data_IF_864417287934
#
_entry.id   IF_864417287934
#
_cell.length_a   1.000
_cell.length_b   1.000
_cell.length_c   1.000
_cell.angle_alpha   90.00
_cell.angle_beta   90.00
_cell.angle_gamma   90.00
#
_symmetry.space_group_name_H-M   'P 1'
#
loop_
_entity.id
_entity.type
_entity.pdbx_description
1 polymer ?
#
# COMPACT_ATOMS: atom_id res chain seq x y z
N UNK A 1 31.13 -34.07 12.93
CA UNK A 1 30.12 -33.92 14.38
C UNK A 1 30.11 -35.14 15.08
N UNK A 2 30.44 -34.54 16.64
CA UNK A 2 30.13 -35.72 17.77
C UNK A 2 29.12 -35.54 18.42
N UNK A 3 28.12 -36.28 18.68
CA UNK A 3 26.70 -36.54 19.50
C UNK A 3 27.33 -37.44 20.38
N UNK A 4 27.39 -36.85 21.10
CA UNK A 4 27.97 -37.96 22.37
C UNK A 4 26.45 -38.19 23.92
N UNK A 5 25.26 -38.46 23.52
CA UNK A 5 24.83 -38.78 24.99
C UNK A 5 24.72 -40.19 25.41
N UNK A 6 24.66 -40.15 26.78
CA UNK A 6 24.74 -41.24 27.39
C UNK A 6 23.64 -42.96 26.89
N UNK A 7 24.48 -44.03 25.86
CA UNK A 7 23.67 -44.36 25.26
C UNK A 7 23.58 -44.61 24.27
N UNK A 8 23.80 -43.84 23.37
CA UNK A 8 23.85 -43.75 21.84
C UNK A 8 25.49 -43.05 21.15
N UNK A 9 26.00 -43.74 20.40
CA UNK A 9 27.38 -43.66 19.36
C UNK A 9 27.56 -43.22 18.09
N UNK A 10 27.30 -42.16 17.36
CA UNK A 10 27.15 -41.76 16.41
C UNK A 10 28.16 -41.74 16.03
N UNK A 11 28.88 -41.91 14.48
CA UNK A 11 29.88 -41.48 13.99
C UNK A 11 29.21 -41.34 12.26
N UNK A 12 30.08 -40.86 11.49
CA UNK A 12 30.14 -40.51 10.45
C UNK A 12 30.81 -41.67 9.38
N UNK A 13 29.95 -42.39 8.70
CA UNK A 13 30.50 -43.53 8.32
C UNK A 13 30.76 -43.68 6.63
N UNK A 14 29.76 -42.85 5.91
CA UNK A 14 30.09 -42.85 4.38
C UNK A 14 29.74 -40.68 4.29
N UNK A 15 30.04 -40.18 3.06
CA UNK A 15 29.73 -39.18 2.64
C UNK A 15 28.05 -39.07 3.22
N UNK A 16 27.31 -38.26 3.62
CA UNK A 16 25.79 -38.26 3.90
C UNK A 16 24.96 -39.35 4.47
N UNK A 17 25.98 -40.32 5.22
CA UNK A 17 25.30 -41.23 6.09
C UNK A 17 25.98 -41.45 7.68
N UNK A 18 25.05 -41.28 8.27
CA UNK A 18 25.70 -41.41 9.92
C UNK A 18 25.06 -42.51 10.62
N UNK A 19 25.84 -43.38 10.89
CA UNK A 19 25.15 -44.32 11.40
C UNK A 19 25.87 -44.34 13.27
N UNK A 20 24.17 -44.57 13.80
CA UNK A 20 24.53 -44.68 15.30
C UNK A 20 24.20 -45.59 15.89
N UNK A 21 25.33 -46.47 16.61
CA UNK A 21 25.15 -47.50 17.53
C UNK A 21 24.60 -47.46 18.99
N UNK A 22 23.41 -47.61 18.95
CA UNK A 22 22.31 -47.62 20.03
C UNK A 22 22.69 -48.61 21.08
N UNK A 23 23.37 -48.42 22.27
CA UNK A 23 23.34 -49.35 23.39
C UNK A 23 22.63 -49.97 23.65
N UNK A 24 22.10 -51.64 24.24
CA UNK A 24 21.60 -52.12 25.29
C UNK A 24 21.53 -51.55 26.88
N UNK A 25 20.80 -50.77 28.01
CA UNK A 25 19.73 -50.49 27.64
C UNK A 25 19.49 -48.64 27.22
N UNK A 26 19.35 -48.54 26.11
CA UNK A 26 18.68 -47.09 25.93
C UNK A 26 18.26 -47.07 24.06
N UNK A 27 16.84 -46.98 24.54
CA UNK A 27 15.95 -46.30 23.78
C UNK A 27 14.81 -45.03 24.43
N UNK A 28 15.76 -44.23 24.77
CA UNK A 28 14.53 -42.88 25.37
C UNK A 28 13.96 -41.94 24.40
N UNK A 29 12.46 -41.46 24.77
CA UNK A 29 12.07 -40.77 23.67
C UNK A 29 12.44 -39.66 23.50
N UNK A 30 13.72 -38.94 22.76
CA UNK A 30 13.98 -37.43 22.81
C UNK A 30 15.22 -37.12 22.11
N UNK A 31 15.71 -38.19 21.29
CA UNK A 31 17.17 -37.72 21.22
C UNK A 31 17.07 -37.15 19.22
N UNK A 32 17.76 -35.86 19.79
CA UNK A 32 17.81 -34.88 18.53
C UNK A 32 19.04 -35.16 17.81
N UNK A 33 18.86 -35.03 16.87
CA UNK A 33 20.19 -35.02 15.51
C UNK A 33 19.95 -33.90 14.72
N UNK A 34 20.97 -32.73 14.78
CA UNK A 34 21.17 -31.72 13.93
C UNK A 34 22.11 -32.27 13.13
N UNK A 35 21.44 -31.10 11.69
CA UNK A 35 22.33 -31.49 10.63
C UNK A 35 22.63 -29.84 9.72
N UNK A 36 23.35 -29.73 9.13
CA UNK A 36 23.62 -28.64 8.39
C UNK A 36 23.43 -28.93 6.92
N UNK A 37 22.84 -27.98 5.78
CA UNK A 37 22.33 -28.24 4.71
C UNK A 37 23.32 -27.08 3.89
N UNK A 38 24.58 -27.39 3.37
CA UNK A 38 25.40 -26.86 2.50
C UNK A 38 25.08 -26.50 1.22
N UNK A 39 24.28 -26.88 0.52
CA UNK A 39 23.79 -26.40 -0.38
C UNK A 39 22.23 -26.08 -0.76
N UNK A 40 21.25 -25.52 -1.39
CA UNK A 40 20.59 -24.98 -1.15
C UNK A 40 19.61 -26.25 -2.41
N UNK A 41 18.65 -26.69 -1.67
CA UNK A 41 17.76 -28.13 -1.61
C UNK A 41 16.16 -27.49 -2.10
N UNK A 42 15.47 -27.74 -2.49
CA UNK A 42 13.78 -27.70 -2.26
C UNK A 42 13.15 -28.52 -1.28
N UNK A 43 13.87 -29.63 -1.35
CA UNK A 43 13.66 -30.84 -0.11
C UNK A 43 15.16 -31.25 0.79
N UNK A 44 14.64 -31.16 1.42
CA UNK A 44 15.81 -32.60 2.64
C UNK A 44 15.15 -33.89 1.87
N UNK A 45 15.46 -34.98 2.14
CA UNK A 45 15.29 -36.13 2.46
C UNK A 45 15.99 -36.73 3.27
N UNK A 46 15.61 -37.52 4.36
CA UNK A 46 16.08 -37.91 5.37
C UNK A 46 15.76 -39.60 5.64
N UNK A 47 16.72 -40.68 4.89
CA UNK A 47 16.17 -42.00 5.44
C UNK A 47 16.48 -42.53 6.49
N UNK A 48 16.16 -43.20 7.33
CA UNK A 48 16.52 -44.15 8.41
C UNK A 48 16.30 -45.36 7.62
N UNK A 49 16.93 -46.09 8.44
CA UNK A 49 17.42 -47.55 8.54
C UNK A 49 17.61 -48.18 9.67
N UNK A 50 16.82 -49.06 10.60
CA UNK A 50 17.57 -49.78 11.63
C UNK A 50 17.84 -51.39 11.34
N UNK A 51 18.83 -51.45 11.70
CA UNK A 51 19.44 -52.55 12.08
C UNK A 51 20.14 -53.54 13.30
N UNK A 52 20.22 -54.46 13.16
CA UNK A 52 19.99 -55.38 14.49
C UNK A 52 20.95 -56.50 14.31
N UNK A 53 21.44 -57.22 15.10
CA UNK A 53 22.23 -58.15 15.43
C UNK A 53 21.67 -59.48 15.47
N UNK A 54 19.98 -59.13 15.42
CA UNK A 54 19.07 -60.63 15.96
C UNK A 54 18.26 -60.87 15.09
N UNK A 55 17.86 -62.07 14.90
CA UNK A 55 16.84 -62.52 13.64
C UNK A 55 15.48 -61.57 13.92
N UNK A 56 15.43 -60.64 13.11
CA UNK A 56 14.37 -59.69 12.80
C UNK A 56 12.81 -60.12 12.47
N UNK A 57 11.79 -59.74 12.97
CA UNK A 57 10.34 -60.33 12.47
C UNK A 57 9.92 -59.84 11.41
N UNK A 58 9.95 -58.88 11.17
CA UNK A 58 9.27 -57.81 10.02
C UNK A 58 10.28 -56.71 9.72
N UNK A 59 11.69 -57.32 8.63
CA UNK A 59 12.39 -56.31 8.44
C UNK A 59 12.15 -55.52 7.29
N UNK A 60 10.76 -55.05 6.65
CA UNK A 60 10.19 -53.98 5.58
C UNK A 60 9.66 -52.95 6.82
N UNK A 61 9.39 -53.06 8.30
CA UNK A 61 9.59 -51.72 8.73
C UNK A 61 10.53 -50.90 9.49
N UNK A 62 11.99 -51.36 8.82
CA UNK A 62 12.97 -51.11 9.20
C UNK A 62 13.36 -49.99 8.56
N UNK A 63 12.65 -48.97 7.68
CA UNK A 63 13.17 -48.13 6.67
C UNK A 63 12.07 -47.38 6.26
N UNK A 64 12.42 -45.70 6.34
CA UNK A 64 11.61 -45.12 6.71
C UNK A 64 12.13 -43.63 5.94
N UNK A 65 11.52 -43.11 4.94
CA UNK A 65 12.08 -41.98 4.31
C UNK A 65 10.98 -40.75 4.64
N UNK A 66 11.76 -39.74 5.27
CA UNK A 66 10.81 -37.99 5.51
C UNK A 66 11.56 -37.43 4.22
N UNK A 67 10.73 -36.58 4.40
CA UNK A 67 10.94 -35.49 3.20
C UNK A 67 10.18 -34.37 3.81
N UNK A 68 11.03 -33.56 3.37
CA UNK A 68 11.04 -32.22 4.26
C UNK A 68 10.82 -30.50 3.53
N UNK A 69 10.02 -30.21 2.94
CA UNK A 69 10.15 -28.67 2.05
C UNK A 69 10.82 -27.71 2.65
N UNK A 70 11.76 -27.05 2.03
CA UNK A 70 12.90 -25.88 2.27
C UNK A 70 12.61 -24.75 1.96
N UNK A 71 12.62 -23.72 2.37
CA UNK A 71 12.81 -22.30 2.10
C UNK A 71 13.70 -21.52 2.73
N UNK A 72 13.88 -20.68 1.96
CA UNK A 72 14.68 -19.95 2.33
C UNK A 72 14.32 -18.32 2.42
N UNK A 73 15.11 -17.97 3.46
CA UNK A 73 14.87 -16.30 3.43
C UNK A 73 16.30 -15.69 2.73
N UNK A 74 16.44 -15.11 1.90
CA UNK A 74 17.11 -14.56 1.22
C UNK A 74 17.77 -13.04 1.60
N UNK A 75 16.93 -12.77 3.22
CA UNK A 75 17.61 -11.26 3.75
C UNK A 75 17.70 -9.98 2.68
N UNK A 76 17.02 -9.78 1.23
CA UNK A 76 16.49 -9.06 1.12
C UNK A 76 15.87 -7.96 1.21
N UNK A 77 15.77 -6.79 1.34
CA UNK A 77 15.34 -5.22 2.13
C UNK A 77 15.10 -4.36 0.86
N UNK A 78 13.94 -3.80 0.82
CA UNK A 78 13.69 -3.13 -0.26
C UNK A 78 13.26 -1.87 0.89
N UNK A 79 13.94 -0.56 0.38
CA UNK A 79 14.39 0.50 0.93
C UNK A 79 14.02 1.88 -0.09
N UNK A 80 12.94 2.88 0.58
CA UNK A 80 12.56 3.88 -0.58
C UNK A 80 12.73 5.20 0.22
N UNK A 81 13.17 6.15 -0.39
CA UNK A 81 13.35 7.48 -0.49
C UNK A 81 12.79 9.03 -1.54
N UNK A 82 12.03 9.63 -0.87
CA UNK A 82 11.92 10.69 -2.11
C UNK A 82 11.56 12.06 -1.08
N UNK A 83 12.22 12.58 -2.50
CA UNK A 83 12.59 14.25 -2.26
C UNK A 83 11.58 15.19 -1.58
N UNK A 84 10.24 14.67 -1.93
CA UNK A 84 8.87 15.07 -1.29
C UNK A 84 7.86 13.97 -0.48
N UNK A 85 7.11 14.16 0.18
CA UNK A 85 6.22 13.84 0.62
C UNK A 85 4.84 14.24 0.72
N UNK A 86 4.69 15.63 0.39
CA UNK A 86 3.24 16.29 -0.09
C UNK A 86 3.31 17.60 -0.62
N UNK A 87 2.85 17.97 -1.46
CA UNK A 87 2.89 18.69 -2.26
C UNK A 87 1.29 19.55 -2.09
N UNK A 88 1.24 21.18 -2.04
CA UNK A 88 0.19 21.76 -1.84
C UNK A 88 -0.39 22.59 -3.18
N UNK A 89 -1.98 22.34 -3.91
CA UNK A 89 -2.20 23.22 -4.95
C UNK A 89 -2.67 24.46 -4.57
N UNK A 90 -1.97 25.56 -4.28
CA UNK A 90 -2.37 26.75 -3.72
C UNK A 90 -2.50 27.53 -4.62
N UNK A 91 -3.90 28.25 -4.71
CA UNK A 91 -4.26 29.28 -5.61
C UNK A 91 -3.50 29.44 -7.05
N UNK A 92 -3.18 27.91 -8.23
CA UNK A 92 -2.25 27.62 -9.20
C UNK A 92 -3.06 29.01 -9.99
N UNK A 93 -2.37 29.41 -10.69
CA UNK A 93 -2.36 29.64 -12.45
C UNK A 93 -3.60 28.67 -13.16
N UNK A 94 -3.83 29.12 -14.45
CA UNK A 94 -4.41 28.18 -15.23
C UNK A 94 -3.63 27.01 -15.27
N UNK A 95 -3.64 26.00 -16.17
CA UNK A 95 -2.88 24.83 -16.32
C UNK A 95 -2.15 25.42 -18.14
N UNK A 96 -0.46 25.75 -18.02
CA UNK A 96 -0.25 25.55 -19.23
C UNK A 96 -0.56 23.66 -20.05
N UNK A 97 -0.73 24.85 -21.19
CA UNK A 97 -0.86 23.75 -22.57
C UNK A 97 0.07 23.79 -23.63
N UNK A 98 0.98 24.88 -23.44
CA UNK A 98 2.24 24.53 -24.53
C UNK A 98 3.53 24.42 -23.17
N UNK A 99 3.54 23.10 -23.52
CA UNK A 99 4.78 22.24 -22.60
C UNK A 99 6.18 22.53 -23.63
N UNK A 100 7.03 22.96 -23.33
CA UNK A 100 8.35 23.27 -23.65
C UNK A 100 9.81 22.97 -22.70
N UNK A 101 9.38 23.19 -21.33
CA UNK A 101 10.61 21.99 -20.56
C UNK A 101 9.95 21.34 -19.53
N UNK A 102 10.54 20.70 -18.97
CA UNK A 102 10.03 20.16 -17.82
C UNK A 102 9.30 21.08 -16.93
N UNK A 103 9.95 22.48 -16.51
CA UNK A 103 9.16 22.89 -15.32
C UNK A 103 7.79 23.41 -16.06
N UNK A 104 7.48 23.79 -17.38
CA UNK A 104 6.32 24.21 -17.49
C UNK A 104 4.85 22.45 -17.11
N UNK A 105 5.68 21.52 -17.25
CA UNK A 105 4.75 20.06 -16.82
C UNK A 105 4.75 20.32 -14.63
N UNK A 106 5.65 20.33 -14.44
CA UNK A 106 5.29 20.81 -13.08
C UNK A 106 6.37 20.66 -11.76
N UNK A 107 6.05 20.48 -10.39
CA UNK A 107 7.22 20.42 -9.28
C UNK A 107 7.94 18.86 -10.07
N UNK A 108 9.02 18.49 -9.11
CA UNK A 108 10.09 17.26 -9.07
C UNK A 108 9.26 16.52 -8.08
N UNK A 109 9.21 15.29 -8.85
CA UNK A 109 8.76 14.15 -7.76
C UNK A 109 9.99 12.80 -7.94
N UNK A 110 10.68 13.02 -7.44
CA UNK A 110 11.72 12.08 -7.68
C UNK A 110 12.13 11.37 -6.62
N UNK A 111 11.96 10.07 -6.75
CA UNK A 111 12.35 8.64 -5.78
C UNK A 111 13.58 7.70 -6.18
N UNK A 112 14.38 7.35 -4.80
CA UNK A 112 15.30 6.60 -5.00
C UNK A 112 14.55 4.99 -4.08
N UNK A 113 14.65 3.79 -4.53
CA UNK A 113 14.76 2.78 -4.69
C UNK A 113 15.96 2.10 -4.43
N UNK A 114 15.96 1.83 -3.05
CA UNK A 114 17.29 0.60 -2.46
C UNK A 114 17.17 -0.46 -2.46
N UNK A 115 17.51 -1.60 -3.10
CA UNK A 115 17.87 -2.94 -2.24
C UNK A 115 18.85 -3.52 -1.98
N UNK A 116 18.67 -4.17 -1.04
CA UNK A 116 20.31 -4.43 -0.15
C UNK A 116 19.37 -5.87 0.36
N UNK A 117 21.68 -6.36 0.13
CA UNK A 117 21.54 -7.90 0.32
C UNK A 117 21.80 -8.16 1.72
N UNK A 118 21.33 -9.26 1.81
CA UNK A 118 21.27 -9.91 2.99
C UNK A 118 22.96 -11.06 2.83
N UNK A 119 23.10 -11.77 3.88
CA UNK A 119 23.95 -12.88 3.69
C UNK A 119 23.84 -14.52 2.74
N UNK A 120 22.44 -14.48 2.63
CA UNK A 120 22.00 -15.49 1.52
C UNK A 120 22.42 -14.99 0.13
N UNK A 121 23.23 -16.28 -0.56
CA UNK A 121 23.68 -15.89 -2.18
C UNK A 121 22.35 -16.24 -2.82
N UNK A 122 22.16 -14.92 -3.72
CA UNK A 122 21.01 -14.87 -4.27
C UNK A 122 21.65 -14.09 -5.92
N UNK A 123 21.65 -15.03 -6.94
CA UNK A 123 21.98 -14.24 -8.45
C UNK A 123 21.69 -13.11 -9.22
N UNK A 124 20.05 -13.58 -9.14
CA UNK A 124 19.11 -12.46 -9.55
C UNK A 124 17.94 -12.18 -8.89
N UNK A 125 17.60 -11.00 -9.15
CA UNK A 125 16.61 -10.30 -8.68
C UNK A 125 15.93 -9.41 -9.98
N UNK A 126 15.22 -9.19 -9.93
CA UNK A 126 13.37 -8.80 -10.84
C UNK A 126 12.95 -8.12 -9.54
N UNK A 127 12.94 -6.28 -9.87
CA UNK A 127 12.61 -5.08 -9.33
C UNK A 127 11.76 -4.37 -10.45
N UNK A 128 10.58 -4.24 -9.86
CA UNK A 128 9.56 -3.52 -10.96
C UNK A 128 9.16 -2.13 -10.04
N UNK A 129 9.11 -1.12 -10.72
CA UNK A 129 8.30 -0.22 -10.37
C UNK A 129 6.86 0.44 -10.97
N UNK A 130 6.04 -0.04 -10.47
CA UNK A 130 4.85 0.51 -10.95
C UNK A 130 4.65 2.31 -11.24
N UNK A 131 4.56 2.63 -11.71
CA UNK A 131 3.83 4.56 -11.97
C UNK A 131 2.58 4.90 -12.22
N UNK A 132 1.85 5.46 -10.94
CA UNK A 132 1.10 5.88 -12.11
C UNK A 132 0.40 6.79 -12.78
N UNK A 133 0.20 6.34 -14.29
CA UNK A 133 0.80 7.70 -15.17
C UNK A 133 -0.62 8.19 -15.76
N UNK A 134 -1.68 7.96 -15.72
CA UNK A 134 -2.79 8.35 -16.67
C UNK A 134 -3.91 8.05 -15.91
N UNK A 135 -5.08 9.27 -15.44
CA UNK A 135 -6.22 8.65 -15.21
C UNK A 135 -7.13 7.89 -15.29
N UNK A 136 -8.55 7.85 -15.77
CA UNK A 136 -9.57 6.91 -15.98
C UNK A 136 -9.53 7.96 -17.00
N UNK A 137 -9.42 9.37 -16.19
CA UNK A 137 -10.39 9.76 -17.82
C UNK A 137 -9.13 10.17 -18.94
N UNK A 138 -8.18 9.87 -18.60
CA UNK A 138 -6.77 10.06 -19.66
C UNK A 138 -5.98 11.75 -19.67
N UNK A 139 -6.12 12.06 -18.13
CA UNK A 139 -5.33 12.90 -17.76
C UNK A 139 -4.15 12.58 -17.21
N UNK A 140 -2.82 13.30 -17.51
CA UNK A 140 -1.69 12.79 -17.30
C UNK A 140 -1.69 12.72 -15.47
N UNK A 141 -0.61 12.47 -15.19
CA UNK A 141 -0.18 12.46 -13.66
C UNK A 141 1.43 12.16 -13.20
N UNK A 142 1.77 11.46 -13.76
CA UNK A 142 3.21 11.51 -13.64
C UNK A 142 4.08 11.46 -14.77
N UNK A 143 5.02 11.99 -15.06
CA UNK A 143 5.69 12.37 -16.46
C UNK A 143 7.79 11.96 -15.97
N UNK A 144 8.04 10.77 -16.27
CA UNK A 144 9.45 10.30 -16.11
C UNK A 144 10.55 10.96 -16.83
N UNK A 145 11.36 11.88 -15.99
CA UNK A 145 12.52 12.96 -16.94
C UNK A 145 13.71 11.90 -17.55
N UNK A 146 13.91 10.93 -16.26
CA UNK A 146 15.23 10.53 -15.95
C UNK A 146 15.54 9.06 -15.11
N UNK A 147 15.88 7.89 -15.83
CA UNK A 147 16.41 7.20 -14.59
C UNK A 147 17.99 6.87 -14.52
N UNK A 148 18.19 6.80 -13.44
CA UNK A 148 19.76 6.59 -12.81
C UNK A 148 19.39 5.01 -11.97
N UNK A 149 20.70 4.56 -11.81
CA UNK A 149 21.59 3.44 -11.24
C UNK A 149 22.48 3.00 -11.27
N UNK A 150 23.28 2.46 -10.15
CA UNK A 150 24.47 2.29 -9.96
C UNK A 150 25.29 1.65 -10.95
N UNK A 151 24.64 1.47 -12.18
CA UNK A 151 25.27 0.55 -13.22
C UNK A 151 26.10 -0.80 -13.18
N UNK A 152 26.68 -1.41 -14.46
CA UNK A 152 26.85 -2.95 -13.48
C UNK A 152 25.95 -4.35 -13.37
N UNK A 153 25.98 -3.65 -12.47
CA UNK A 153 25.25 -4.94 -11.71
C UNK A 153 22.83 -4.69 -11.98
N UNK A 154 22.97 -3.37 -12.30
CA UNK A 154 21.30 -3.27 -12.22
C UNK A 154 21.31 -2.71 -13.69
N UNK A 155 20.46 -3.22 -14.32
CA UNK A 155 19.65 -2.86 -15.99
C UNK A 155 18.59 -2.57 -15.90
N UNK A 156 17.83 -1.47 -16.57
CA UNK A 156 16.74 -1.58 -16.52
C UNK A 156 15.80 -1.00 -17.49
N UNK A 157 15.15 -1.94 -18.05
CA UNK A 157 14.50 -1.23 -19.26
C UNK A 157 13.54 -0.11 -19.24
N UNK A 158 13.78 1.17 -19.75
CA UNK A 158 12.97 2.45 -19.63
C UNK A 158 12.96 3.30 -21.21
N UNK A 159 13.14 2.70 -21.95
CA UNK A 159 13.80 3.14 -23.35
C UNK A 159 12.27 3.80 -23.79
N UNK A 160 11.40 3.21 -23.56
CA UNK A 160 9.52 4.19 -24.43
C UNK A 160 8.80 4.89 -22.89
N UNK A 161 9.38 4.74 -21.95
CA UNK A 161 8.80 5.62 -20.89
C UNK A 161 9.82 6.90 -20.08
N UNK A 162 11.20 6.77 -20.17
CA UNK A 162 11.86 8.08 -20.17
C UNK A 162 11.80 9.26 -21.26
N UNK A 163 11.09 10.22 -21.16
CA UNK A 163 10.84 11.58 -21.50
C UNK A 163 10.68 11.66 -23.24
N UNK A 164 9.08 10.53 -22.93
CA UNK A 164 8.56 9.88 -24.53
C UNK A 164 7.99 11.33 -24.99
N UNK A 165 8.07 12.41 -24.44
CA UNK A 165 7.44 14.15 -25.49
C UNK A 165 8.77 13.61 -26.29
N UNK A 166 9.87 14.11 -25.98
CA UNK A 166 10.96 14.16 -26.25
C UNK A 166 11.58 15.76 -26.01
N UNK A 167 11.14 16.33 -24.83
CA UNK A 167 10.84 17.74 -24.58
C UNK A 167 12.03 18.44 -25.32
N UNK A 168 13.17 18.22 -24.97
CA UNK A 168 14.58 18.49 -25.59
C UNK A 168 14.56 19.02 -27.07
N UNK A 169 13.41 18.45 -27.91
CA UNK A 169 14.04 18.57 -29.36
C UNK A 169 12.57 19.04 -29.97
N UNK A 170 11.56 19.08 -29.07
CA UNK A 170 9.94 19.29 -29.67
C UNK A 170 8.90 19.70 -28.52
N UNK A 171 8.11 20.86 -28.84
CA UNK A 171 7.00 21.51 -27.84
C UNK A 171 5.81 20.49 -28.28
N UNK A 172 5.46 20.42 -27.20
CA UNK A 172 3.89 19.85 -26.63
C UNK A 172 2.97 20.21 -26.58
N UNK A 173 1.82 20.19 -27.05
CA UNK A 173 0.37 20.82 -27.01
C UNK A 173 -0.15 19.58 -25.79
N UNK A 174 -0.41 20.37 -24.33
CA UNK A 174 -1.29 19.03 -23.86
C UNK A 174 -2.35 19.57 -23.47
N UNK A 175 -3.64 18.84 -23.26
CA UNK A 175 -4.62 19.27 -22.56
C UNK A 175 -5.38 18.52 -21.35
N UNK A 176 -6.15 19.30 -20.57
CA UNK A 176 -6.50 18.94 -19.41
C UNK A 176 -8.08 18.65 -19.15
N UNK A 177 -8.73 17.60 -19.15
CA UNK A 177 -9.93 17.70 -19.18
C UNK A 177 -10.70 17.90 -17.53
N UNK A 178 -11.59 18.16 -16.98
CA UNK A 178 -12.19 18.71 -15.83
C UNK A 178 -12.25 17.07 -15.17
N UNK A 179 -12.24 16.58 -14.34
CA UNK A 179 -12.24 15.50 -13.53
C UNK A 179 -12.64 15.48 -12.04
N UNK A 180 -13.35 15.01 -11.35
CA UNK A 180 -13.70 14.41 -10.18
C UNK A 180 -12.91 13.20 -9.25
N UNK A 181 -12.17 13.69 -8.73
CA UNK A 181 -11.31 12.96 -7.97
C UNK A 181 -11.78 12.92 -6.30
N UNK A 182 -12.72 13.40 -5.98
CA UNK A 182 -13.05 13.52 -4.35
C UNK A 182 -13.30 11.97 -3.55
N UNK A 183 -13.90 11.27 -4.57
CA UNK A 183 -13.79 9.63 -4.19
C UNK A 183 -12.99 8.77 -4.17
N UNK A 184 -11.89 9.33 -4.77
CA UNK A 184 -10.05 8.95 -5.06
C UNK A 184 -8.97 9.18 -4.29
N UNK A 185 -9.37 8.49 -3.15
CA UNK A 185 -8.07 8.75 -1.76
C UNK A 185 -6.87 8.54 -2.27
N UNK A 186 -6.74 7.21 -3.25
CA UNK A 186 -5.27 7.03 -3.67
C UNK A 186 -5.24 7.07 -5.44
N UNK A 187 -4.32 7.53 -5.85
CA UNK A 187 -4.00 7.13 -7.31
C UNK A 187 -2.59 6.46 -7.48
N UNK A 188 -3.48 5.39 -7.49
CA UNK A 188 -2.04 4.13 -7.48
C UNK A 188 -2.61 3.15 -8.87
N UNK A 189 -1.79 2.00 -9.21
CA UNK A 189 -2.22 1.18 -10.10
C UNK A 189 -3.49 0.26 -10.04
N UNK A 190 -4.03 0.51 -9.06
CA UNK A 190 -5.74 -0.31 -8.70
C UNK A 190 -6.64 0.60 -9.10
N UNK A 191 -6.71 1.92 -9.09
CA UNK A 191 -7.48 2.79 -9.44
C UNK A 191 -7.20 3.74 -10.54
N UNK A 192 -5.53 3.81 -11.36
CA UNK A 192 -5.19 4.81 -12.43
C UNK A 192 -4.55 3.70 -13.55
N UNK A 193 -4.29 3.90 -14.63
CA UNK A 193 -3.33 3.23 -15.36
C UNK A 193 -2.22 3.52 -15.26
N UNK A 194 -1.18 2.19 -15.37
CA UNK A 194 0.06 2.83 -15.28
C UNK A 194 1.01 2.20 -16.21
N UNK A 195 2.04 2.90 -16.07
CA UNK A 195 3.26 1.96 -16.71
C UNK A 195 4.87 1.53 -15.76
N UNK A 196 5.59 0.99 -16.22
CA UNK A 196 6.44 -0.34 -15.53
C UNK A 196 7.58 0.11 -15.81
N UNK A 197 8.47 0.50 -14.78
CA UNK A 197 9.61 0.39 -15.16
C UNK A 197 10.25 -1.39 -14.89
N UNK A 198 11.20 -1.77 -15.48
CA UNK A 198 11.09 -3.60 -15.12
C UNK A 198 13.32 -3.16 -14.90
N UNK A 199 13.66 -3.79 -13.91
CA UNK A 199 14.94 -3.57 -13.83
C UNK A 199 15.45 -5.27 -13.14
N UNK A 200 16.86 -5.35 -14.02
CA UNK A 200 17.17 -6.75 -13.66
C UNK A 200 18.54 -6.63 -12.55
N UNK A 201 18.68 -6.83 -11.75
CA UNK A 201 19.84 -7.12 -10.52
C UNK A 201 20.82 -8.56 -10.75
N UNK A 202 21.57 -8.12 -11.58
CA UNK A 202 22.33 -9.61 -11.76
C UNK A 202 24.04 -9.61 -10.88
N UNK A 203 24.35 -10.74 -10.96
CA UNK A 203 26.24 -10.36 -9.83
C UNK A 203 25.74 -9.69 -8.83
N UNK A 204 25.14 -9.87 -8.24
CA UNK A 204 24.96 -8.87 -6.57
C UNK A 204 25.65 -9.92 -5.47
N UNK A 205 26.44 -9.20 -5.08
CA UNK A 205 27.47 -9.28 -3.74
C UNK A 205 26.04 -9.25 -2.49
N UNK A 206 26.71 -10.22 -1.58
CA UNK A 206 26.22 -10.25 -0.11
C UNK A 206 26.36 -9.27 0.70
N UNK A 207 25.86 -8.52 1.28
CA UNK A 207 25.59 -7.28 2.65
C UNK A 207 26.50 -6.00 1.18
N UNK A 208 25.42 -5.77 0.34
CA UNK A 208 25.68 -4.84 -1.02
C UNK A 208 23.85 -3.85 -0.72
N UNK A 209 24.42 -2.94 -1.38
CA UNK A 209 23.29 -1.70 -1.37
C UNK A 209 23.27 -1.73 -3.27
N UNK A 210 21.79 -1.76 -3.84
CA UNK A 210 22.05 -1.57 -5.07
C UNK A 210 21.25 0.04 -5.20
N UNK A 211 20.96 0.69 -5.32
CA UNK A 211 20.13 2.19 -6.31
C UNK A 211 19.71 2.10 -7.63
N UNK A 212 18.25 2.31 -7.50
CA UNK A 212 17.84 3.06 -8.76
C UNK A 212 16.57 3.65 -8.18
N UNK A 213 17.41 4.89 -9.06
CA UNK A 213 16.74 6.41 -9.05
C UNK A 213 15.75 7.21 -10.28
N UNK A 214 14.76 7.20 -10.28
CA UNK A 214 13.16 7.71 -10.63
C UNK A 214 13.22 9.03 -10.79
N UNK A 215 13.47 10.14 -11.80
CA UNK A 215 13.69 11.53 -11.58
C UNK A 215 12.44 11.09 -12.11
N UNK A 216 10.96 11.97 -11.82
CA UNK A 216 9.99 13.03 -12.45
C UNK A 216 9.19 14.06 -11.73
N UNK A 217 8.44 14.65 -12.99
CA UNK A 217 7.73 15.49 -12.94
C UNK A 217 6.27 15.41 -12.37
N UNK A 218 5.44 15.92 -11.82
CA UNK A 218 4.28 16.08 -11.54
C UNK A 218 3.20 16.51 -12.62
N UNK A 219 2.24 16.22 -13.18
CA UNK A 219 1.69 17.08 -14.04
C UNK A 219 0.57 17.60 -13.35
N UNK A 220 1.04 18.77 -13.39
CA UNK A 220 0.36 19.98 -12.34
C UNK A 220 -1.08 20.48 -12.60
N UNK A 221 -0.78 20.38 -14.42
CA UNK A 221 -1.93 20.71 -15.12
C UNK A 221 -3.49 19.66 -14.44
N UNK A 222 -3.46 18.58 -14.22
CA UNK A 222 -4.29 17.84 -13.82
C UNK A 222 -4.75 18.23 -12.27
N UNK A 223 -3.84 18.34 -11.41
CA UNK A 223 -4.11 18.73 -9.91
C UNK A 223 -4.34 20.43 -9.99
N UNK A 224 -4.38 20.77 -10.74
CA UNK A 224 -5.50 22.20 -11.38
C UNK A 224 -6.76 21.78 -11.50
N UNK A 225 -6.66 21.46 -13.01
CA UNK A 225 -8.06 21.09 -13.17
C UNK A 225 -9.03 20.27 -12.78
N UNK A 226 -8.87 19.35 -11.71
CA UNK A 226 -9.39 18.58 -11.05
C UNK A 226 -10.14 18.83 -9.41
N UNK A 227 -11.23 18.41 -9.50
CA UNK A 227 -11.73 18.28 -8.31
C UNK A 227 -11.58 17.53 -6.89
N UNK A 228 -10.65 17.95 -5.84
CA UNK A 228 -10.44 16.77 -4.79
C UNK A 228 -10.00 17.46 -3.77
N UNK A 229 -9.96 17.31 -2.49
CA UNK A 229 -9.57 17.78 -1.43
C UNK A 229 -8.44 17.51 -1.00
N UNK A 230 -7.98 16.13 -0.52
CA UNK A 230 -6.98 15.15 -0.69
C UNK A 230 -6.34 14.14 -1.39
N UNK A 231 -5.14 13.31 -1.56
CA UNK A 231 -5.44 12.10 -2.64
C UNK A 231 -3.86 11.84 -2.60
N UNK A 232 -3.76 10.66 -2.91
CA UNK A 232 -1.95 10.21 -2.44
C UNK A 232 -1.91 9.74 -3.63
N UNK A 233 -0.69 10.37 -4.28
CA UNK A 233 -0.35 9.82 -5.82
C UNK A 233 1.00 8.65 -5.47
N UNK A 234 0.68 7.13 -5.99
CA UNK A 234 1.59 6.11 -4.94
C UNK A 234 2.14 5.27 -5.63
N UNK A 235 3.41 5.63 -6.29
CA UNK A 235 3.85 4.23 -6.97
C UNK A 235 4.09 2.98 -6.17
N UNK A 236 4.54 2.20 -6.73
CA UNK A 236 4.74 0.70 -6.19
C UNK A 236 5.53 0.07 -6.32
N UNK A 237 6.47 -0.54 -5.60
CA UNK A 237 7.88 -1.18 -5.84
C UNK A 237 7.81 -3.07 -5.23
N UNK A 238 7.96 -3.60 -6.69
CA UNK A 238 8.39 -5.28 -5.99
C UNK A 238 9.58 -5.26 -6.26
N UNK A 239 9.52 -6.82 -5.42
CA UNK A 239 11.39 -7.49 -6.02
C UNK A 239 10.70 -8.98 -5.57
N UNK A 240 11.25 -9.70 -6.89
CA UNK A 240 11.17 -10.93 -6.72
C UNK A 240 12.23 -11.83 -7.47
N UNK A 241 12.72 -12.59 -6.96
CA UNK A 241 13.80 -14.14 -6.78
C UNK A 241 13.44 -14.28 -8.19
N UNK A 242 14.39 -15.14 -8.62
CA UNK A 242 13.91 -16.60 -9.65
C UNK A 242 13.41 -17.86 -8.91
N UNK A 243 13.19 -17.83 -8.29
CA UNK A 243 12.09 -19.15 -7.63
C UNK A 243 11.36 -18.11 -6.13
N UNK A 244 10.45 -18.03 -6.64
CA UNK A 244 9.93 -17.37 -5.36
C UNK A 244 9.24 -17.73 -4.06
N UNK A 245 8.95 -19.11 -4.88
CA UNK A 245 8.82 -20.48 -3.90
C UNK A 245 9.71 -20.62 -3.13
N UNK A 246 11.01 -20.84 -3.19
CA UNK A 246 12.14 -21.34 -2.36
C UNK A 246 12.50 -20.08 -1.90
N UNK A 247 12.87 -18.87 -2.31
CA UNK A 247 13.61 -18.19 -2.16
C UNK A 247 12.62 -16.99 -1.61
N UNK A 248 12.52 -16.63 -0.45
CA UNK A 248 11.77 -15.76 0.27
C UNK A 248 11.90 -14.54 0.06
N UNK A 249 11.46 -13.18 0.22
CA UNK A 249 11.91 -11.90 0.84
C UNK A 249 10.80 -11.79 1.55
N UNK A 250 11.16 -11.14 2.69
CA UNK A 250 10.25 -11.07 3.68
C UNK A 250 10.77 -9.65 4.41
N UNK A 251 9.73 -8.82 5.14
CA UNK A 251 8.38 -9.03 4.70
C UNK A 251 7.37 -8.81 3.32
N UNK A 252 6.44 -9.12 3.17
CA UNK A 252 5.80 -8.91 1.64
C UNK A 252 4.10 -8.11 2.29
N UNK A 253 4.66 -6.55 1.95
CA UNK A 253 3.87 -6.15 1.21
C UNK A 253 4.19 -5.12 0.04
N UNK A 254 3.94 -4.85 -1.37
CA UNK A 254 5.01 -3.94 -2.17
C UNK A 254 5.28 -2.96 -1.38
N UNK A 255 6.72 -1.70 -1.25
CA UNK A 255 6.89 -0.83 -1.19
C UNK A 255 6.47 0.34 -1.64
N UNK A 256 5.71 1.07 -1.05
CA UNK A 256 5.11 2.22 -1.71
C UNK A 256 5.73 3.90 -1.07
N UNK A 257 6.17 4.23 -2.57
CA UNK A 257 6.28 6.12 -2.92
C UNK A 257 4.88 6.58 -2.18
N UNK A 258 4.88 7.44 -1.23
CA UNK A 258 3.24 7.96 -1.14
C UNK A 258 3.68 9.73 -1.44
N UNK A 259 3.20 10.37 -2.41
CA UNK A 259 3.04 11.56 -2.05
C UNK A 259 1.67 12.49 -2.19
N UNK A 260 1.31 13.33 -0.88
CA UNK A 260 0.02 13.46 -1.01
C UNK A 260 0.02 14.82 -1.46
N UNK A 261 -1.01 14.77 -2.26
CA UNK A 261 -1.46 16.13 -2.79
C UNK A 261 -2.51 16.91 -2.32
N UNK A 262 -3.15 18.07 -2.00
CA UNK A 262 -3.58 19.02 -1.41
C UNK A 262 -3.78 19.89 -2.53
N UNK A 263 -5.47 20.45 -2.46
CA UNK A 263 -5.73 21.45 -3.16
C UNK A 263 -6.82 22.44 -1.81
N UNK A 264 -6.53 23.33 -1.04
CA UNK A 264 -6.92 23.94 -0.07
C UNK A 264 -7.74 24.86 -1.10
N UNK A 265 -9.25 25.22 -0.04
CA UNK A 265 -10.08 25.89 -1.03
C UNK A 265 -11.08 25.10 -1.48
N UNK A 266 -11.33 23.85 -1.77
CA UNK A 266 -12.27 22.68 -2.30
C UNK A 266 -13.66 22.54 -1.10
N UNK A 267 -14.50 22.94 -1.26
CA UNK A 267 -15.49 22.57 -0.51
C UNK A 267 -15.59 21.14 -0.43
N UNK A 268 -15.74 20.32 0.88
CA UNK A 268 -16.04 19.34 0.56
C UNK A 268 -17.56 18.45 0.57
N UNK A 269 -17.62 17.56 0.08
CA UNK A 269 -19.09 17.39 0.01
C UNK A 269 -19.74 16.59 1.08
N UNK A 270 -20.17 17.70 2.11
CA UNK A 270 -21.32 17.03 3.17
C UNK A 270 -22.19 16.23 2.45
N UNK A 271 -22.22 14.85 2.91
CA UNK A 271 -23.08 13.73 2.40
C UNK A 271 -24.65 14.31 2.59
N UNK A 272 -25.26 14.09 1.61
CA UNK A 272 -26.70 14.91 1.69
C UNK A 272 -27.59 13.60 3.21
N UNK A 273 -26.90 12.61 3.44
CA UNK A 273 -27.78 12.00 4.65
C UNK A 273 -27.59 12.38 5.93
N UNK A 274 -26.38 13.08 6.05
CA UNK A 274 -25.71 13.48 7.26
C UNK A 274 -26.68 14.65 7.50
N UNK A 275 -26.64 15.73 6.38
CA UNK A 275 -27.52 16.94 6.52
C UNK A 275 -28.86 16.80 6.81
N UNK A 276 -29.83 15.39 6.26
CA UNK A 276 -30.97 15.20 6.91
C UNK A 276 -30.60 14.64 7.99
N UNK A 277 -29.92 13.83 8.18
CA UNK A 277 -30.31 13.19 10.18
C UNK A 277 -29.83 14.35 11.17
N UNK A 278 -29.42 15.80 10.55
CA UNK A 278 -28.81 16.60 11.48
C UNK A 278 -30.12 17.10 12.05
N UNK A 279 -30.88 17.56 10.53
CA UNK A 279 -32.24 18.46 10.61
C UNK A 279 -33.24 17.69 11.42
N UNK A 280 -33.53 16.13 10.91
CA UNK A 280 -34.80 15.19 11.73
C UNK A 280 -33.92 15.86 13.19
N UNK A 281 -32.90 15.08 13.68
CA UNK A 281 -32.43 15.04 14.71
C UNK A 281 -32.88 16.28 15.53
N UNK A 282 -32.47 17.60 14.89
CA UNK A 282 -32.68 18.80 15.40
C UNK A 282 -34.22 19.20 15.51
N UNK A 283 -35.09 18.79 14.69
CA UNK A 283 -36.48 18.81 14.96
C UNK A 283 -37.25 18.18 16.22
N UNK A 284 -37.04 17.12 16.26
CA UNK A 284 -37.36 16.13 17.55
C UNK A 284 -36.66 16.48 18.85
N UNK A 285 -35.49 17.22 18.77
CA UNK A 285 -34.84 18.10 20.11
C UNK A 285 -35.60 19.25 20.17
N UNK A 286 -36.56 19.89 19.12
CA UNK A 286 -36.75 21.00 19.52
C UNK A 286 -38.43 20.94 20.05
N UNK A 287 -39.10 19.35 19.36
CA UNK A 287 -40.53 19.37 19.36
C UNK A 287 -40.60 19.19 21.31
N UNK A 288 -39.39 17.95 21.63
CA UNK A 288 -39.29 17.79 23.13
C UNK A 288 -38.91 18.72 23.93
N UNK A 289 -37.97 19.98 23.44
CA UNK A 289 -38.17 21.21 24.06
C UNK A 289 -39.21 21.70 24.59
N UNK A 290 -40.29 22.06 23.20
CA UNK A 290 -41.13 22.72 22.77
C UNK A 290 -42.12 21.57 24.37
N UNK A 291 -42.43 20.68 24.25
CA UNK A 291 -43.41 19.74 25.02
C UNK A 291 -43.06 20.16 26.62
N UNK A 292 -41.27 19.95 26.77
CA UNK A 292 -41.52 20.06 28.19
C UNK A 292 -41.41 21.64 28.63
N UNK A 293 -41.16 22.80 28.19
CA UNK A 293 -41.75 24.01 28.01
C UNK A 293 -43.07 24.16 28.06
N UNK A 294 -43.99 23.24 27.89
CA UNK A 294 -45.12 23.33 27.84
C UNK A 294 -45.64 22.96 29.24
N UNK A 295 -45.15 21.42 29.57
CA UNK A 295 -45.32 21.01 30.70
C UNK A 295 -45.07 22.08 32.24
N UNK A 296 -44.28 22.62 32.11
CA UNK A 296 -44.01 23.33 33.09
C UNK A 296 -44.64 24.57 32.98
N UNK A 297 -45.94 25.10 32.26
CA UNK A 297 -46.59 26.05 32.11
C UNK A 297 -45.93 27.44 31.83
N UNK A 298 -44.60 27.74 31.12
CA UNK A 298 -44.06 28.58 30.34
C UNK A 298 -44.66 29.04 29.47
N UNK A 299 -45.57 28.61 28.38
CA UNK A 299 -46.68 29.48 27.34
C UNK A 299 -47.58 29.71 28.03
N UNK A 300 -48.37 29.22 29.37
CA UNK A 300 -49.97 29.05 29.43
C UNK A 300 -50.15 30.83 30.06
N UNK A 301 -48.77 31.93 30.31
CA UNK A 301 -48.85 32.86 30.88
C UNK A 301 -48.94 33.51 29.64
N UNK A 302 -47.95 33.68 28.61
CA UNK A 302 -48.18 34.59 26.95
C UNK A 302 -49.26 34.51 26.64
N UNK A 303 -50.22 33.18 26.37
CA UNK A 303 -51.15 32.58 25.83
C UNK A 303 -51.98 33.22 26.55
N UNK A 304 -52.65 33.69 27.36
CA UNK A 304 -53.38 34.55 28.48
C UNK A 304 -53.42 36.05 28.71
N UNK A 305 -52.34 36.50 27.99
CA UNK A 305 -52.14 37.35 27.94
C UNK A 305 -52.47 38.18 26.52
N UNK A 306 -51.64 37.51 25.38
CA UNK A 306 -52.29 37.45 24.09
C UNK A 306 -53.98 37.77 23.75
N UNK A 307 -54.31 36.67 24.36
CA UNK A 307 -56.11 36.31 24.32
C UNK A 307 -56.67 37.37 25.36
N UNK A 308 -56.07 38.11 26.27
CA UNK A 308 -57.24 39.63 26.72
C UNK A 308 -57.00 40.92 26.30
N UNK A 309 -55.38 40.87 25.30
CA UNK A 309 -55.42 42.35 24.28
C UNK A 309 -56.02 41.98 23.40
N UNK A 310 -56.46 40.74 22.96
CA UNK A 310 -57.08 40.37 21.42
C UNK A 310 -58.74 40.61 21.39
N UNK A 311 -59.33 40.51 22.94
CA UNK A 311 -61.15 40.83 23.07
C UNK A 311 -61.31 41.86 23.29
N UNK A 312 -60.11 42.81 23.57
CA UNK A 312 -60.74 44.70 23.83
C UNK A 312 -60.26 45.46 22.55
N UNK A 313 -60.25 44.70 21.47
CA UNK A 313 -59.99 45.89 20.23
C UNK A 313 -61.67 45.29 18.80
N UNK A 314 -62.89 45.09 20.12
CA UNK A 314 -63.51 44.95 18.55
C UNK A 314 -64.99 46.14 18.81
N UNK A 315 -65.22 47.03 17.22
CA UNK A 315 -65.90 48.29 18.25
C UNK A 315 -67.63 47.98 17.69
N UNK A 316 -68.55 48.30 18.43
CA UNK A 316 -70.08 48.49 18.34
C UNK A 316 -70.60 49.05 17.20
N UNK A 317 -71.03 48.24 16.69
CA UNK A 317 -71.52 48.53 15.04
C UNK A 317 -72.61 49.78 15.11
N UNK A 318 -72.77 50.94 14.60
CA UNK A 318 -74.11 51.65 14.66
C UNK A 318 -76.00 51.45 13.89
N UNK A 319 -77.16 51.57 14.98
CA UNK A 319 -78.15 51.43 14.35
C UNK A 319 -78.67 52.56 13.85
N UNK A 320 -79.09 52.16 12.47
CA UNK A 320 -79.69 53.08 11.43
C UNK A 320 -81.47 52.95 11.61
N UNK A 321 -82.26 53.80 11.73
CA UNK A 321 -83.23 54.51 11.11
C UNK A 321 -84.14 55.62 11.45
N UNK A 322 -84.50 56.39 10.68
CA UNK A 322 -85.25 57.48 10.33
C UNK A 322 -86.84 57.14 11.17
N UNK A 323 -87.44 58.08 11.34
CA UNK A 323 -88.82 59.04 11.11
C UNK A 323 -90.31 57.99 10.83
N UNK A 324 -90.41 58.35 12.33
CA UNK A 324 -92.15 59.51 12.35
C UNK A 324 -92.17 59.82 13.59
#
# INVERSE_FOLDING_TARGET
MHLQTDGVKCSLTQAQTVTCHVGYPALRTDQEINYNLQQVQNKAEVKFEAKSDGKEEKPADNNVAISIPLVYDTGVILSRESNINFYVVDSPPPPKTAIKTFDDIGPEFNFTVKVSRGTFPVSLLYLAIALPMTTKGGNELLYVTRLDTDGGSVSCDSSSLVDPLKLSTKSHTQTFSPENLRQTDKLDCKSVKCKYIKCILKDIEVNSNYFVKVKTRIWIGTFITATYQSTELTPSISVETTNPDLLLINPKPPSRVVLAVSKPGEKGDIPVAVIARSVITGLVLLALSVGLLWKFGFFKRKYQQLQKEADDDQPSRPHDNEVL
#
